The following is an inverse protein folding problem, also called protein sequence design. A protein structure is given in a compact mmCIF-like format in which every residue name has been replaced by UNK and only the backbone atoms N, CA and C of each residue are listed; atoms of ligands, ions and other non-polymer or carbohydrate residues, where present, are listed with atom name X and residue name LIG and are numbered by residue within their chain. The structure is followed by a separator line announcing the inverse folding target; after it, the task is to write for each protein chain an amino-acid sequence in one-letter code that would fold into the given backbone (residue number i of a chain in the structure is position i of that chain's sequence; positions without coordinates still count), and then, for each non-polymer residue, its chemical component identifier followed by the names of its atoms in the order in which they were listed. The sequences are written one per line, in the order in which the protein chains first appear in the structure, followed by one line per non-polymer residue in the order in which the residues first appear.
data_IF_722750641428
#
_entry.id   IF_722750641428
#
_cell.length_a   1.000
_cell.length_b   1.000
_cell.length_c   1.000
_cell.angle_alpha   90.00
_cell.angle_beta   90.00
_cell.angle_gamma   90.00
#
_symmetry.space_group_name_H-M   'P 1'
#
loop_
_entity.id
_entity.type
_entity.pdbx_description
1 polymer ?
#
# COMPACT_ATOMS: atom_id res chain seq x y z
N UNK A 1 28.56 -4.53 17.05
CA UNK A 1 28.09 -3.83 16.18
C UNK A 1 26.55 -3.55 16.48
N UNK A 2 26.44 -2.05 16.41
CA UNK A 2 24.50 -1.30 15.60
C UNK A 2 23.89 -2.71 14.85
N UNK A 3 22.76 -3.38 14.91
CA UNK A 3 22.39 -3.54 13.82
C UNK A 3 21.82 -2.34 12.66
N UNK A 4 22.28 -2.90 11.40
CA UNK A 4 21.74 -1.72 10.68
C UNK A 4 20.33 -1.61 10.34
N UNK A 5 19.96 -0.70 10.23
CA UNK A 5 18.21 -0.40 9.95
C UNK A 5 17.86 -0.67 8.45
N UNK A 6 16.70 -1.73 8.10
CA UNK A 6 16.91 -1.83 6.64
C UNK A 6 16.44 -0.25 6.30
N UNK A 7 16.77 -0.09 4.96
CA UNK A 7 16.96 1.33 4.02
C UNK A 7 15.19 0.90 3.22
N UNK A 8 14.56 2.09 3.21
CA UNK A 8 13.34 1.88 2.46
C UNK A 8 13.73 2.03 0.76
N UNK A 9 13.17 0.94 0.59
CA UNK A 9 13.25 0.82 -1.53
C UNK A 9 11.82 1.67 -1.73
N UNK A 10 12.27 2.47 -3.04
CA UNK A 10 10.96 2.69 -3.91
C UNK A 10 10.49 2.07 -4.78
N UNK A 11 9.98 1.17 -4.86
CA UNK A 11 9.58 -0.13 -5.91
C UNK A 11 8.89 0.73 -7.53
N UNK A 12 7.98 1.11 -6.94
CA UNK A 12 7.89 2.32 -8.04
C UNK A 12 7.10 3.37 -7.37
N UNK A 13 6.96 4.74 -7.99
CA UNK A 13 6.14 5.97 -7.92
C UNK A 13 5.63 6.62 -9.04
N UNK A 14 4.26 6.70 -8.72
CA UNK A 14 3.50 7.92 -9.53
C UNK A 14 2.60 8.66 -9.06
N UNK A 15 2.56 9.83 -9.41
CA UNK A 15 1.77 10.85 -8.97
C UNK A 15 1.47 11.68 -10.51
N UNK A 16 0.02 12.22 -10.44
CA UNK A 16 -0.81 12.47 -11.22
C UNK A 16 -1.97 13.46 -10.72
N UNK A 17 -2.73 14.36 -11.40
CA UNK A 17 -3.60 15.22 -10.86
C UNK A 17 -5.05 14.41 -11.75
N UNK A 18 -5.57 14.21 -11.04
CA UNK A 18 -6.97 13.17 -11.13
C UNK A 18 -8.06 13.82 -10.63
N UNK A 19 -9.45 13.53 -11.22
CA UNK A 19 -10.40 13.90 -11.03
C UNK A 19 -11.04 13.12 -9.94
N UNK A 20 -11.71 13.25 -8.78
CA UNK A 20 -12.32 12.86 -7.75
C UNK A 20 -12.88 11.14 -8.62
N UNK A 21 -13.45 11.28 -9.23
CA UNK A 21 -14.31 10.05 -9.92
C UNK A 21 -13.00 9.13 -10.26
N UNK A 22 -12.16 9.83 -11.41
CA UNK A 22 -11.25 8.62 -11.63
C UNK A 22 -10.51 7.91 -10.53
N UNK A 23 -10.31 9.18 -9.55
CA UNK A 23 -9.61 8.38 -7.97
C UNK A 23 -10.47 6.96 -7.85
N UNK A 24 -12.03 7.42 -7.47
CA UNK A 24 -12.39 6.63 -6.85
C UNK A 24 -12.73 4.86 -7.37
N UNK A 25 -12.58 5.39 -9.23
CA UNK A 25 -12.41 4.27 -10.12
C UNK A 25 -11.21 3.26 -9.73
N UNK A 26 -10.37 4.37 -9.69
CA UNK A 26 -8.54 3.46 -9.08
C UNK A 26 -8.96 2.77 -7.71
N UNK A 27 -9.52 3.34 -6.71
CA UNK A 27 -9.54 2.79 -5.87
C UNK A 27 -10.48 1.07 -5.96
N UNK A 28 -11.40 1.40 -6.71
CA UNK A 28 -12.87 0.52 -6.71
C UNK A 28 -12.18 -0.89 -7.36
N UNK A 29 -10.95 -0.44 -8.54
CA UNK A 29 -10.45 -1.73 -9.15
C UNK A 29 -9.06 -2.35 -8.12
N UNK A 30 -8.37 -1.31 -7.47
CA UNK A 30 -7.42 -2.01 -6.54
C UNK A 30 -8.19 -2.96 -5.15
N UNK A 31 -9.79 -2.48 -5.11
CA UNK A 31 -10.30 -3.54 -3.92
C UNK A 31 -11.16 -5.09 -4.39
N UNK A 32 -11.49 -4.36 -5.91
CA UNK A 32 -11.48 -5.76 -6.40
C UNK A 32 -10.64 -6.79 -7.07
N UNK A 33 -9.49 -6.31 -7.16
CA UNK A 33 -7.95 -6.88 -7.30
C UNK A 33 -7.82 -7.90 -5.99
N UNK A 34 -8.06 -7.30 -5.07
CA UNK A 34 -7.67 -7.82 -4.06
C UNK A 34 -8.59 -8.32 -3.82
N UNK A 35 -9.85 -8.49 -3.61
CA UNK A 35 -10.91 -9.06 -3.22
C UNK A 35 -10.41 -10.84 -4.48
N UNK A 36 -10.71 -10.69 -5.35
CA UNK A 36 -11.18 -11.27 -6.43
C UNK A 36 -9.58 -12.30 -6.22
N UNK A 37 -8.03 -11.16 -6.34
CA UNK A 37 -7.25 -12.21 -6.53
C UNK A 37 -5.98 -12.64 -4.79
N UNK A 38 -6.33 -11.43 -4.10
CA UNK A 38 -5.60 -10.78 -3.15
C UNK A 38 -4.18 -10.28 -3.94
N UNK A 39 -4.19 -9.27 -4.77
CA UNK A 39 -2.82 -8.45 -5.43
C UNK A 39 -3.41 -7.55 -6.55
N UNK A 40 -2.73 -6.99 -7.14
CA UNK A 40 -2.69 -5.82 -8.01
C UNK A 40 -1.49 -6.05 -8.82
N UNK A 41 -1.64 -5.43 -9.81
CA UNK A 41 0.18 -5.04 -10.55
C UNK A 41 -0.34 -3.25 -10.76
N UNK A 42 0.93 -2.97 -10.22
CA UNK A 42 0.56 -1.31 -10.14
C UNK A 42 1.52 -1.06 -11.40
N UNK A 43 1.29 -0.08 -12.27
CA UNK A 43 1.71 0.06 -13.74
C UNK A 43 1.83 1.13 -14.14
N UNK A 44 3.39 1.74 -14.37
CA UNK A 44 3.42 3.40 -14.73
C UNK A 44 4.07 3.42 -15.62
N UNK A 45 3.73 3.85 -17.10
CA UNK A 45 4.16 3.49 -18.58
C UNK A 45 4.30 2.08 -19.17
N UNK A 46 5.63 1.92 -19.00
CA UNK A 46 6.50 0.57 -19.47
C UNK A 46 6.84 0.21 -18.17
N UNK A 47 6.86 0.40 -16.94
CA UNK A 47 7.15 0.08 -15.79
C UNK A 47 5.70 -0.76 -15.11
N UNK A 48 6.24 -2.20 -14.68
CA UNK A 48 4.81 -2.46 -13.59
C UNK A 48 5.68 -3.35 -12.46
N UNK A 49 4.87 -3.16 -11.23
CA UNK A 49 5.25 -4.35 -10.34
C UNK A 49 4.14 -4.77 -9.94
N UNK A 50 3.85 -5.82 -9.00
CA UNK A 50 2.92 -6.60 -8.53
C UNK A 50 2.76 -6.78 -7.06
N UNK A 51 1.74 -6.11 -6.75
CA UNK A 51 1.54 -5.58 -5.13
C UNK A 51 0.97 -7.02 -4.79
N UNK A 52 1.25 -7.60 -3.80
CA UNK A 52 0.43 -8.94 -3.79
C UNK A 52 0.88 -8.74 -1.63
N UNK A 53 -0.13 -8.00 -0.89
CA UNK A 53 -0.31 -8.34 0.31
C UNK A 53 -0.52 -9.66 1.28
N UNK A 54 0.00 -9.67 2.26
CA UNK A 54 -0.10 -10.92 3.15
C UNK A 54 -1.88 -10.82 3.67
N UNK A 55 -2.31 -11.88 4.05
CA UNK A 55 -3.83 -12.03 4.28
C UNK A 55 -4.20 -10.96 5.44
N UNK A 56 -3.27 -10.84 5.73
CA UNK A 56 -3.14 -9.36 7.21
C UNK A 56 -2.47 -8.46 7.36
N UNK A 57 -3.55 -6.68 7.15
CA UNK A 57 -2.80 -5.87 7.19
C UNK A 57 -2.55 -4.73 8.03
N UNK A 58 -1.72 -4.27 8.19
CA UNK A 58 -2.35 -3.34 9.27
C UNK A 58 -1.93 -1.96 8.17
N UNK A 59 -3.48 -0.72 8.49
CA UNK A 59 -4.15 -0.38 7.95
C UNK A 59 -4.33 1.35 8.57
N UNK A 60 -3.59 1.94 8.07
CA UNK A 60 -3.70 3.75 8.45
C UNK A 60 -3.95 4.47 8.17
N UNK A 61 -5.12 5.08 8.52
CA UNK A 61 -5.46 6.46 8.00
C UNK A 61 -5.62 8.02 8.49
N UNK A 62 -4.88 8.91 8.00
CA UNK A 62 -4.79 9.93 8.68
C UNK A 62 -5.36 11.23 7.40
N UNK A 63 -5.66 12.21 8.23
CA UNK A 63 -6.45 13.29 7.19
C UNK A 63 -6.09 14.46 8.05
N UNK A 64 -4.99 15.48 7.36
CA UNK A 64 -4.54 16.65 7.75
C UNK A 64 -4.84 18.02 6.49
N UNK A 65 -4.77 18.66 7.40
CA UNK A 65 -4.82 20.14 7.05
C UNK A 65 -3.51 21.19 6.95
N UNK A 66 -3.06 21.54 5.71
CA UNK A 66 -2.43 22.94 5.91
C UNK A 66 -2.64 23.93 5.07
N UNK A 67 -2.92 25.21 5.99
CA UNK A 67 -3.70 26.28 5.20
C UNK A 67 -4.73 25.89 4.54
N UNK A 68 -4.79 26.01 3.06
CA UNK A 68 -5.63 25.56 2.03
C UNK A 68 -5.92 24.16 1.80
N UNK A 69 -4.64 23.18 1.59
CA UNK A 69 -4.18 22.01 1.23
C UNK A 69 -5.03 20.77 2.16
N UNK A 70 -6.24 20.64 2.01
CA UNK A 70 -6.25 19.21 2.58
C UNK A 70 -5.54 17.73 1.80
N UNK A 71 -4.79 16.68 2.82
CA UNK A 71 -4.56 15.65 2.38
C UNK A 71 -5.38 14.51 3.49
N UNK A 72 -5.60 13.48 2.73
CA UNK A 72 -6.37 12.08 3.79
C UNK A 72 -4.99 10.78 2.66
N UNK A 73 -4.67 10.31 3.64
CA UNK A 73 -3.81 9.44 3.46
C UNK A 73 -4.34 7.65 3.60
N UNK A 74 -4.14 7.27 3.03
CA UNK A 74 -4.45 5.54 3.44
C UNK A 74 -3.58 4.72 3.14
N UNK A 75 -2.39 4.33 3.85
CA UNK A 75 -1.32 3.38 3.87
C UNK A 75 -1.85 1.84 4.53
N UNK A 76 -1.52 0.07 3.62
CA UNK A 76 -1.60 -0.56 4.20
C UNK A 76 0.23 -1.04 4.41
N UNK A 77 0.20 -1.67 5.20
CA UNK A 77 1.77 -2.67 4.87
C UNK A 77 1.79 -3.78 5.42
N UNK A 78 2.65 -4.47 5.51
CA UNK A 78 2.61 -6.06 5.96
C UNK A 78 4.13 -6.64 5.98
N UNK A 79 4.12 -7.83 6.28
CA UNK A 79 5.64 -8.44 6.42
C UNK A 79 5.86 -9.43 5.33
N UNK A 80 6.78 -10.10 4.77
CA UNK A 80 6.71 -10.93 3.53
C UNK A 80 7.41 -12.66 4.69
N UNK A 81 6.87 -13.07 4.06
CA UNK A 81 7.16 -14.80 4.59
C UNK A 81 6.75 -14.66 5.80
N UNK A 82 7.78 -15.49 6.43
CA UNK A 82 6.87 -15.84 7.97
C UNK A 82 6.57 -14.75 9.09
N UNK A 83 6.98 -13.48 8.90
CA UNK A 83 7.39 -12.35 9.80
C UNK A 83 5.73 -11.71 9.32
N UNK A 84 4.96 -12.04 8.38
CA UNK A 84 3.61 -11.57 8.34
C UNK A 84 2.62 -11.76 9.17
N UNK A 85 2.98 -13.33 9.70
CA UNK A 85 2.20 -13.87 10.28
C UNK A 85 1.75 -13.40 11.41
N UNK A 86 2.88 -12.95 12.71
CA UNK A 86 2.57 -11.86 13.93
C UNK A 86 1.70 -12.55 15.03
N UNK A 87 1.22 -13.50 14.78
CA UNK A 87 0.66 -14.14 15.74
C UNK A 87 1.71 -14.92 17.21
N UNK A 88 0.92 -14.10 18.65
CA UNK A 88 1.75 -14.87 19.76
C UNK A 88 1.04 -16.55 19.71
N UNK A 89 2.17 -17.39 20.46
CA UNK A 89 1.73 -18.59 20.36
C UNK A 89 2.34 -19.11 21.81
N UNK A 90 1.55 -20.28 22.33
CA UNK A 90 2.04 -20.90 23.76
C UNK A 90 1.84 -21.65 23.56
N UNK A 91 3.37 -22.68 23.98
CA UNK A 91 3.44 -23.99 23.84
C UNK A 91 3.65 -24.62 25.17
#
# INVERSE_FOLDING_TARGET
MPPTKPVTEVLLKHKEHQSAQEFAATLEKIAQKLRAEGQFTFVQGTEQVIVAPSDQVKVSYEYTKKGDKHSFEIEFDWYEGARAQGKMGIE
#
